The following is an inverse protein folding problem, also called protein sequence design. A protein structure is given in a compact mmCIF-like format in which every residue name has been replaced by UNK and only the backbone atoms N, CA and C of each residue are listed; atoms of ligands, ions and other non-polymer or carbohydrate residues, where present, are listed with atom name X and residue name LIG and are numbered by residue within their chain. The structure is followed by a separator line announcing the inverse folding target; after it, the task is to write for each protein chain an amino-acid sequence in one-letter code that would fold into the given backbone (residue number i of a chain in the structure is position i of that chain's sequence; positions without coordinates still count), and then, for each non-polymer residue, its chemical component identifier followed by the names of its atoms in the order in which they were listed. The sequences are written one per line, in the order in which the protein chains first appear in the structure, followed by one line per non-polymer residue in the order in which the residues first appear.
data_IF_887751955285
#
_entry.id   IF_887751955285
#
_cell.length_a   1.000
_cell.length_b   1.000
_cell.length_c   1.000
_cell.angle_alpha   90.00
_cell.angle_beta   90.00
_cell.angle_gamma   90.00
#
_symmetry.space_group_name_H-M   'P 1'
#
loop_
_entity.id
_entity.type
_entity.pdbx_description
1 polymer ?
#
# COMPACT_ATOMS: atom_id res chain seq x y z
N UNK A 1 4.57 10.77 1.74
CA UNK A 1 4.35 11.08 0.70
C UNK A 1 3.15 11.73 0.34
N UNK A 2 3.35 12.55 -0.69
CA UNK A 2 1.57 13.34 -0.65
C UNK A 2 0.95 12.36 -1.25
N UNK A 3 -0.19 12.23 -0.90
CA UNK A 3 -0.90 10.99 -1.32
C UNK A 3 -1.60 11.42 -2.89
N UNK A 4 -1.36 12.90 -3.33
CA UNK A 4 -2.22 12.21 -4.96
C UNK A 4 -1.27 13.49 -5.87
N UNK A 5 -1.36 13.05 -6.95
CA UNK A 5 -0.27 13.92 -8.30
C UNK A 5 -1.39 14.39 -9.07
N UNK A 6 -1.25 15.39 -9.46
CA UNK A 6 -1.92 16.38 -10.57
C UNK A 6 -1.04 15.70 -11.76
N UNK A 7 -2.00 15.40 -12.92
CA UNK A 7 -1.64 15.08 -14.00
C UNK A 7 -2.81 15.45 -15.08
N UNK A 8 -1.48 15.70 -16.65
CA UNK A 8 -2.82 16.30 -17.65
C UNK A 8 -2.98 14.58 -17.98
N UNK A 9 -4.54 15.05 -18.10
CA UNK A 9 -5.12 13.61 -18.75
C UNK A 9 -5.92 14.06 -20.46
N UNK A 10 -5.57 13.49 -20.68
CA UNK A 10 -6.33 13.30 -22.58
C UNK A 10 -7.65 12.72 -22.44
N UNK A 11 -8.76 13.16 -22.51
CA UNK A 11 -9.51 12.13 -22.55
C UNK A 11 -10.19 12.48 -24.45
N UNK A 12 -10.22 11.32 -25.17
CA UNK A 12 -10.89 10.57 -26.40
C UNK A 12 -12.40 10.68 -26.34
N UNK A 13 -13.10 11.04 -27.40
CA UNK A 13 -14.29 10.52 -27.19
C UNK A 13 -15.05 10.07 -28.93
N UNK A 14 -13.44 9.91 -29.41
CA UNK A 14 -14.12 9.50 -30.91
C UNK A 14 -14.37 10.50 -31.79
N UNK A 15 -14.29 11.99 -31.43
CA UNK A 15 -13.85 12.58 -32.45
C UNK A 15 -13.27 13.59 -31.97
N UNK A 16 -13.15 13.94 -31.08
CA UNK A 16 -11.98 14.92 -30.37
C UNK A 16 -11.33 14.80 -28.82
N UNK A 17 -10.46 15.02 -29.18
CA UNK A 17 -9.37 15.25 -28.29
C UNK A 17 -10.06 15.94 -27.06
N UNK A 18 -9.63 16.14 -25.65
CA UNK A 18 -9.85 17.06 -24.75
C UNK A 18 -8.49 16.86 -23.78
N UNK A 19 -7.54 17.88 -22.84
CA UNK A 19 -7.14 17.92 -22.24
C UNK A 19 -7.77 18.71 -20.74
N UNK A 20 -7.04 17.87 -19.78
CA UNK A 20 -8.01 18.29 -18.53
C UNK A 20 -6.49 18.04 -17.58
N UNK A 21 -6.35 18.75 -16.59
CA UNK A 21 -5.76 18.49 -15.51
C UNK A 21 -6.20 17.67 -14.42
N UNK A 22 -6.01 16.34 -13.85
CA UNK A 22 -7.04 15.86 -12.89
C UNK A 22 -5.89 15.55 -12.12
N UNK A 23 -6.52 15.85 -10.38
CA UNK A 23 -5.82 15.25 -9.51
C UNK A 23 -6.34 13.71 -9.18
N UNK A 24 -5.01 12.81 -9.48
CA UNK A 24 -5.36 11.71 -9.16
C UNK A 24 -4.61 11.00 -7.79
N UNK A 25 -4.74 9.73 -7.65
CA UNK A 25 -4.58 9.27 -6.17
C UNK A 25 -3.72 8.00 -6.16
N UNK A 26 -2.47 8.45 -5.56
CA UNK A 26 -1.16 7.85 -5.57
C UNK A 26 -1.17 6.14 -5.24
N UNK A 27 -0.52 5.13 -6.24
CA UNK A 27 -0.48 3.84 -5.49
C UNK A 27 0.94 3.44 -5.82
N UNK A 28 1.28 2.90 -4.59
CA UNK A 28 2.49 2.29 -4.59
C UNK A 28 2.42 0.72 -4.08
N UNK A 29 3.19 0.21 -4.22
CA UNK A 29 3.48 -1.64 -3.80
C UNK A 29 4.15 -1.69 -2.52
N UNK A 30 3.09 -2.34 -1.45
CA UNK A 30 3.55 -2.38 0.32
C UNK A 30 4.21 -4.28 -0.35
N UNK A 31 5.46 -4.22 0.18
CA UNK A 31 5.50 -5.77 0.58
C UNK A 31 5.44 -6.18 1.81
N UNK A 32 4.63 -7.43 2.27
CA UNK A 32 4.47 -7.72 3.45
C UNK A 32 4.95 -8.77 3.71
N UNK A 33 5.94 -8.97 4.77
CA UNK A 33 6.45 -10.43 5.72
C UNK A 33 6.02 -10.87 6.42
N UNK A 34 6.08 -11.53 6.56
CA UNK A 34 5.92 -12.56 7.82
C UNK A 34 6.83 -13.39 8.39
N UNK A 35 7.43 -12.94 9.73
CA UNK A 35 8.43 -13.58 10.37
C UNK A 35 9.71 -13.68 9.64
N UNK A 36 9.87 -12.44 9.15
CA UNK A 36 10.99 -11.94 8.19
C UNK A 36 10.82 -12.75 6.43
N UNK A 37 9.82 -13.28 6.46
CA UNK A 37 10.03 -13.85 5.15
C UNK A 37 8.65 -13.24 4.42
N UNK A 38 9.22 -12.96 2.80
CA UNK A 38 8.41 -12.21 2.02
C UNK A 38 6.88 -13.19 1.69
N UNK A 39 5.73 -12.83 1.71
CA UNK A 39 4.18 -13.18 1.87
C UNK A 39 3.65 -12.89 1.00
N UNK A 40 3.35 -11.67 0.54
CA UNK A 40 2.76 -10.94 -0.53
C UNK A 40 3.32 -9.60 -0.64
N UNK A 41 3.02 -9.22 -1.80
CA UNK A 41 2.72 -7.04 -2.21
C UNK A 41 1.15 -6.99 -2.81
N UNK A 42 1.35 -6.19 -1.98
CA UNK A 42 -0.29 -5.19 -2.72
C UNK A 42 -0.16 -3.62 -3.15
N UNK A 43 -0.80 -3.56 -3.93
CA UNK A 43 -0.77 -1.81 -4.39
C UNK A 43 -1.72 -1.38 -3.60
N UNK A 44 -1.70 0.02 -3.06
CA UNK A 44 -1.97 0.91 -1.70
C UNK A 44 -1.41 2.31 -2.07
N UNK A 45 -2.65 3.27 -1.53
CA UNK A 45 -2.42 4.35 -1.47
C UNK A 45 -1.11 5.01 -0.15
N UNK A 46 -0.10 5.28 -0.45
CA UNK A 46 0.86 5.57 0.89
C UNK A 46 0.52 6.34 2.45
N UNK A 47 0.92 5.84 3.46
CA UNK A 47 0.25 6.66 4.36
C UNK A 47 -0.07 6.11 5.75
N UNK A 48 -0.94 4.72 5.35
CA UNK A 48 -1.61 4.38 6.73
C UNK A 48 -0.89 2.80 6.60
N UNK A 49 0.41 2.64 6.53
CA UNK A 49 0.93 0.72 6.32
C UNK A 49 0.68 -0.05 7.44
N UNK A 50 1.03 0.45 8.81
CA UNK A 50 0.54 -0.26 10.09
C UNK A 50 -0.68 -0.89 10.01
N UNK A 51 -1.65 -0.05 9.84
CA UNK A 51 -2.88 -0.18 9.95
C UNK A 51 -3.20 -1.33 9.06
N UNK A 52 -2.80 -1.09 7.72
CA UNK A 52 -3.06 -2.08 6.11
C UNK A 52 -2.84 -3.77 6.80
N UNK A 53 -1.57 -3.19 6.86
CA UNK A 53 -0.87 -4.86 7.66
C UNK A 53 -1.54 -5.49 8.58
N UNK A 54 -1.88 -4.47 9.98
CA UNK A 54 -3.02 -5.38 10.78
C UNK A 54 -4.05 -5.86 10.19
N UNK A 55 -4.95 -4.97 9.43
CA UNK A 55 -6.07 -5.26 8.47
C UNK A 55 -5.43 -6.76 7.93
N UNK A 56 -4.90 -6.77 6.69
CA UNK A 56 -4.30 -7.91 5.76
C UNK A 56 -4.47 -9.01 6.98
N UNK A 57 -3.45 -9.16 7.62
CA UNK A 57 -3.11 -10.25 8.64
C UNK A 57 -4.69 -10.94 9.32
N UNK A 58 -5.27 -9.96 9.61
CA UNK A 58 -6.81 -10.51 10.12
C UNK A 58 -7.40 -11.13 8.94
N UNK A 59 -7.53 -10.57 8.15
CA UNK A 59 -8.23 -10.74 6.49
C UNK A 59 -8.03 -12.03 6.21
N UNK A 60 -6.73 -12.30 5.82
CA UNK A 60 -5.73 -13.46 5.24
C UNK A 60 -6.24 -14.52 6.68
N UNK A 61 -6.15 -14.43 7.74
CA UNK A 61 -5.96 -15.90 8.99
C UNK A 61 -4.13 -16.03 9.16
N UNK A 62 -3.77 -14.83 9.41
CA UNK A 62 -2.36 -15.14 9.56
C UNK A 62 -2.31 -14.96 11.29
N UNK A 63 -3.48 -13.96 11.15
CA UNK A 63 -3.94 -13.78 12.82
C UNK A 63 -5.06 -14.25 12.95
N UNK A 64 -5.47 -14.63 14.24
CA UNK A 64 -6.95 -14.63 14.64
C UNK A 64 -7.58 -13.38 15.34
N UNK A 65 -6.45 -13.24 16.10
CA UNK A 65 -6.79 -11.59 17.19
C UNK A 65 -5.67 -10.49 17.17
N UNK A 66 -5.50 -9.58 17.53
CA UNK A 66 -4.53 -8.91 17.78
C UNK A 66 -3.57 -8.71 18.77
N UNK A 67 -3.75 -9.60 19.39
CA UNK A 67 -2.82 -10.11 20.37
C UNK A 67 -1.94 -10.99 19.54
N UNK A 68 -2.00 -11.67 18.50
CA UNK A 68 -1.17 -12.69 18.04
C UNK A 68 -0.22 -11.80 17.58
N UNK A 69 -0.14 -10.75 17.36
CA UNK A 69 0.69 -9.64 16.55
C UNK A 69 1.95 -9.34 17.54
N UNK A 70 2.77 -9.88 17.69
CA UNK A 70 3.75 -9.40 18.34
C UNK A 70 4.46 -7.80 17.76
N UNK A 71 4.88 -7.91 16.80
CA UNK A 71 5.48 -6.42 16.28
C UNK A 71 4.58 -6.18 14.80
N UNK A 72 4.87 -5.04 14.18
CA UNK A 72 4.64 -4.85 12.73
C UNK A 72 5.40 -3.26 12.82
N UNK A 73 6.26 -3.44 12.18
CA UNK A 73 6.89 -2.38 11.69
C UNK A 73 7.20 -2.21 10.92
N UNK A 74 8.42 -0.95 10.10
CA UNK A 74 8.88 -1.01 8.68
C UNK A 74 10.26 -1.31 8.91
N UNK A 75 10.93 -2.37 7.92
CA UNK A 75 12.25 -2.79 7.77
C UNK A 75 13.39 -1.67 7.95
N UNK A 76 14.33 -1.89 8.74
CA UNK A 76 15.11 -0.43 8.59
C UNK A 76 16.19 -0.52 7.75
N UNK A 77 15.75 -1.03 6.75
CA UNK A 77 16.31 -0.36 5.60
C UNK A 77 16.07 1.15 4.98
N UNK A 78 16.71 1.42 3.58
CA UNK A 78 16.30 2.40 2.85
C UNK A 78 14.67 1.89 2.13
N UNK A 79 13.97 0.79 2.38
CA UNK A 79 12.60 0.64 1.42
C UNK A 79 12.05 0.94 2.07
N UNK A 80 11.16 1.59 2.68
CA UNK A 80 9.65 2.39 3.22
C UNK A 80 9.00 1.56 2.69
N UNK A 81 8.84 0.62 1.56
CA UNK A 81 7.78 0.30 1.32
C UNK A 81 7.81 -1.47 1.91
N UNK A 82 8.55 -2.11 1.94
CA UNK A 82 8.82 -3.47 3.11
C UNK A 82 8.25 -3.04 4.80
N UNK A 83 6.65 -3.81 5.31
CA UNK A 83 6.17 -3.66 6.33
C UNK A 83 6.81 -5.61 6.93
N UNK A 84 7.27 -5.31 8.43
CA UNK A 84 7.55 -6.53 8.58
C UNK A 84 6.44 -7.26 9.69
N UNK A 85 5.76 -8.10 9.90
CA UNK A 85 4.80 -8.67 10.94
C UNK A 85 5.58 -9.58 11.72
N UNK A 86 5.65 -9.76 12.79
CA UNK A 86 6.16 -10.75 13.60
C UNK A 86 4.74 -11.26 14.69
N UNK A 87 4.53 -12.46 14.67
CA UNK A 87 3.24 -13.45 15.23
C UNK A 87 4.24 -13.52 16.71
#
# INVERSE_FOLDING_TARGET
MDKFTDHQVIHWNQEAETSSSHRLIGEEPLSIRVQGNPYSVVMRTPGDEIAHVAGFCLSEGIADDPGDLTSIGFCDGSDTNVVTVTL
#
